data_IF_066619078252
#
_entry.id   IF_066619078252
#
_cell.length_a   1.000
_cell.length_b   1.000
_cell.length_c   1.000
_cell.angle_alpha   90.00
_cell.angle_beta   90.00
_cell.angle_gamma   90.00
#
_symmetry.space_group_name_H-M   'P 1'
#
loop_
_entity.id
_entity.type
_entity.pdbx_description
1 polymer ?
#
# COMPACT_ATOMS: atom_id res chain seq x y z
N UNK A 1 3.10 -32.21 17.05
CA UNK A 1 3.68 -32.41 19.20
C UNK A 1 4.91 -31.98 19.05
N UNK A 2 5.74 -32.70 18.00
CA UNK A 2 7.35 -32.90 18.57
C UNK A 2 8.27 -31.31 18.24
N UNK A 3 7.55 -30.33 17.52
CA UNK A 3 8.24 -28.60 17.14
C UNK A 3 7.96 -28.01 18.44
N UNK A 4 7.64 -28.34 19.46
CA UNK A 4 7.33 -27.47 21.04
C UNK A 4 8.51 -27.45 21.65
N UNK A 5 9.35 -26.86 21.65
CA UNK A 5 10.55 -27.00 22.65
C UNK A 5 10.20 -25.99 23.78
N UNK A 6 10.22 -26.81 24.91
CA UNK A 6 9.96 -26.34 26.56
C UNK A 6 10.97 -25.49 26.88
N UNK A 7 10.31 -24.08 26.85
CA UNK A 7 11.48 -22.95 27.64
C UNK A 7 11.51 -23.10 29.41
N UNK A 8 12.34 -23.47 30.14
CA UNK A 8 12.64 -23.32 31.18
C UNK A 8 12.65 -22.08 31.68
N UNK A 9 11.34 -21.88 31.91
CA UNK A 9 11.56 -20.29 33.14
C UNK A 9 11.64 -20.24 34.51
N UNK A 10 11.66 -19.71 35.40
CA UNK A 10 11.89 -20.15 36.62
C UNK A 10 10.38 -19.83 37.05
N UNK A 11 10.10 -20.71 38.09
CA UNK A 11 8.98 -21.05 39.10
C UNK A 11 8.49 -19.36 39.66
N UNK A 12 7.20 -19.09 38.84
CA UNK A 12 6.90 -17.87 38.81
C UNK A 12 5.32 -17.93 39.99
N UNK A 13 6.37 -18.23 41.45
CA UNK A 13 5.13 -18.28 43.06
C UNK A 13 4.34 -17.39 42.60
N UNK A 14 3.01 -17.40 42.53
CA UNK A 14 2.12 -16.23 42.98
C UNK A 14 1.35 -16.38 44.12
N UNK A 15 1.40 -15.27 45.23
CA UNK A 15 1.05 -15.77 46.84
C UNK A 15 -0.61 -16.37 46.95
N UNK A 16 -0.70 -17.14 47.26
CA UNK A 16 -1.93 -17.73 47.94
C UNK A 16 -2.90 -16.83 48.41
N UNK A 17 -4.19 -15.92 47.77
CA UNK A 17 -4.31 -14.90 48.91
C UNK A 17 -5.18 -15.88 50.06
N UNK A 18 -5.19 -15.18 51.12
CA UNK A 18 -6.26 -15.58 52.11
C UNK A 18 -7.49 -16.67 52.24
N UNK A 19 -8.09 -15.87 51.20
CA UNK A 19 -9.37 -15.99 50.80
C UNK A 19 -9.64 -17.65 50.15
N UNK A 20 -8.44 -18.27 49.43
CA UNK A 20 -8.28 -19.20 48.64
C UNK A 20 -7.89 -20.24 49.68
N UNK A 21 -7.72 -19.85 50.84
CA UNK A 21 -7.39 -21.22 51.94
C UNK A 21 -8.89 -22.32 52.98
N UNK A 22 -10.23 -21.38 52.37
CA UNK A 22 -11.50 -22.04 53.00
C UNK A 22 -12.33 -22.29 51.25
N UNK A 23 -12.63 -23.57 51.69
CA UNK A 23 -13.82 -23.77 50.63
C UNK A 23 -14.90 -22.75 50.56
N UNK A 24 -15.51 -21.73 50.98
CA UNK A 24 -16.45 -20.61 50.46
C UNK A 24 -15.31 -19.60 49.78
N UNK A 25 -14.62 -19.11 50.60
CA UNK A 25 -13.41 -18.50 49.52
C UNK A 25 -12.99 -19.24 48.10
N UNK A 26 -12.56 -20.19 47.68
CA UNK A 26 -12.37 -20.70 46.96
C UNK A 26 -13.59 -20.77 45.77
N UNK A 27 -14.85 -20.85 46.35
CA UNK A 27 -15.97 -20.44 45.45
C UNK A 27 -16.64 -19.65 45.31
N UNK A 28 -16.43 -18.33 46.12
CA UNK A 28 -16.21 -17.04 45.79
C UNK A 28 -15.11 -16.46 44.59
N UNK A 29 -14.22 -17.16 45.24
CA UNK A 29 -13.10 -17.06 43.57
C UNK A 29 -13.53 -17.50 42.53
N UNK A 30 -13.72 -18.62 42.09
CA UNK A 30 -14.39 -19.02 41.08
C UNK A 30 -15.49 -19.01 40.78
N UNK A 31 -16.40 -17.99 41.32
CA UNK A 31 -17.18 -17.42 40.88
C UNK A 31 -17.37 -16.12 40.01
N UNK A 32 -16.55 -15.16 40.52
CA UNK A 32 -15.89 -13.76 39.80
C UNK A 32 -15.09 -14.26 39.06
N UNK A 33 -14.28 -15.12 38.96
CA UNK A 33 -13.29 -15.66 37.71
C UNK A 33 -14.27 -16.32 36.15
N UNK A 34 -15.54 -16.77 36.75
CA UNK A 34 -16.35 -17.24 35.88
C UNK A 34 -17.50 -15.75 35.16
N UNK A 35 -17.61 -15.00 36.36
CA UNK A 35 -18.71 -13.91 35.79
C UNK A 35 -17.40 -13.02 35.08
N UNK A 36 -16.50 -12.83 35.65
CA UNK A 36 -15.22 -11.76 34.66
C UNK A 36 -15.22 -12.54 33.09
N UNK A 37 -14.84 -13.81 33.11
CA UNK A 37 -14.49 -14.41 31.94
C UNK A 37 -16.15 -14.33 30.83
N UNK A 38 -17.07 -14.95 31.73
CA UNK A 38 -18.31 -15.02 30.85
C UNK A 38 -18.56 -13.56 30.35
N UNK A 39 -18.49 -12.25 31.52
CA UNK A 39 -18.41 -10.85 30.74
C UNK A 39 -17.84 -10.36 29.59
N UNK A 40 -16.33 -11.00 29.80
CA UNK A 40 -15.41 -10.46 29.08
C UNK A 40 -15.70 -11.18 27.51
N UNK A 41 -15.82 -12.21 27.29
CA UNK A 41 -16.33 -12.77 26.43
C UNK A 41 -17.69 -12.43 25.59
N UNK A 42 -19.01 -12.22 26.21
CA UNK A 42 -19.70 -11.16 25.71
C UNK A 42 -19.52 -10.20 25.38
N UNK A 43 -18.49 -9.11 26.58
CA UNK A 43 -18.16 -7.99 25.40
C UNK A 43 -17.29 -7.91 23.96
N UNK A 44 -16.47 -9.18 24.04
CA UNK A 44 -15.55 -8.91 22.66
C UNK A 44 -16.59 -9.80 21.68
N UNK A 45 -17.99 -10.42 22.15
CA UNK A 45 -18.42 -10.86 20.92
C UNK A 45 -19.40 -9.55 20.52
N UNK A 46 -19.80 -8.92 21.29
CA UNK A 46 -20.97 -7.44 21.14
C UNK A 46 -19.66 -6.69 20.13
N UNK A 47 -18.49 -6.63 20.44
CA UNK A 47 -17.61 -5.77 19.92
C UNK A 47 -16.88 -6.25 17.96
N UNK A 48 -16.93 -7.62 18.37
CA UNK A 48 -16.78 -8.18 17.11
C UNK A 48 -18.33 -7.96 16.07
N UNK A 49 -19.02 -7.96 16.41
CA UNK A 49 -20.58 -7.63 15.84
C UNK A 49 -20.34 -6.18 15.15
N UNK A 50 -20.18 -5.31 16.22
CA UNK A 50 -19.74 -3.99 16.11
C UNK A 50 -19.01 -3.87 15.31
N UNK A 51 -17.88 -4.11 15.32
CA UNK A 51 -16.81 -3.68 14.12
C UNK A 51 -17.16 -4.73 12.76
N UNK A 52 -18.09 -5.71 12.68
CA UNK A 52 -18.61 -6.61 11.32
C UNK A 52 -19.24 -5.12 10.59
N UNK A 53 -20.13 -4.60 11.27
CA UNK A 53 -20.97 -3.80 10.73
C UNK A 53 -20.50 -2.41 10.54
N UNK A 54 -19.60 -2.20 11.02
CA UNK A 54 -18.83 -0.67 10.84
C UNK A 54 -18.61 -1.28 9.55
N UNK A 55 -17.33 -2.52 9.45
CA UNK A 55 -16.52 -2.38 8.21
C UNK A 55 -17.79 -2.75 7.09
N UNK A 56 -18.44 -3.19 7.22
CA UNK A 56 -19.53 -3.55 6.19
C UNK A 56 -20.06 -2.07 5.69
N UNK A 57 -20.34 -1.11 6.69
CA UNK A 57 -20.75 0.21 6.23
C UNK A 57 -19.45 0.61 5.46
N UNK A 58 -18.35 0.99 5.77
CA UNK A 58 -17.02 1.41 5.51
C UNK A 58 -16.97 1.13 4.26
N UNK A 59 -16.95 -0.47 3.66
CA UNK A 59 -16.78 -1.01 2.57
C UNK A 59 -18.36 -0.44 1.60
N UNK A 60 -19.71 -0.04 1.72
CA UNK A 60 -20.48 0.55 1.21
C UNK A 60 -19.99 1.83 0.63
N UNK A 61 -19.96 2.99 1.74
CA UNK A 61 -19.27 4.13 1.01
C UNK A 61 -17.74 3.97 0.15
N UNK A 62 -17.13 3.23 0.55
CA UNK A 62 -15.84 2.97 -0.72
C UNK A 62 -16.61 2.85 -1.95
N UNK A 63 -17.24 1.83 -2.03
CA UNK A 63 -17.66 1.71 -3.04
C UNK A 63 -18.74 2.70 -3.99
N UNK A 64 -19.88 3.57 -3.41
CA UNK A 64 -20.44 4.81 -3.45
C UNK A 64 -19.21 5.38 -3.74
N UNK A 65 -18.38 5.75 -3.35
CA UNK A 65 -16.93 7.19 -3.38
C UNK A 65 -16.19 6.70 -5.06
N UNK A 66 -16.07 5.60 -5.32
CA UNK A 66 -15.49 4.63 -6.25
C UNK A 66 -16.19 5.37 -7.63
N UNK A 67 -17.65 4.81 -7.31
CA UNK A 67 -18.29 5.31 -8.34
C UNK A 67 -18.47 7.18 -8.47
N UNK A 68 -18.60 7.66 -7.24
CA UNK A 68 -18.71 9.27 -7.94
C UNK A 68 -17.25 9.60 -8.50
N UNK A 69 -15.79 8.97 -7.91
CA UNK A 69 -14.39 9.21 -8.39
C UNK A 69 -14.67 8.84 -10.08
N UNK A 70 -15.58 7.89 -10.76
CA UNK A 70 -15.99 7.27 -12.13
C UNK A 70 -16.63 8.33 -12.99
N UNK A 71 -17.57 9.05 -12.20
CA UNK A 71 -18.21 10.00 -13.02
C UNK A 71 -17.62 11.31 -13.08
N UNK A 72 -17.32 11.48 -11.51
CA UNK A 72 -16.16 12.83 -11.91
C UNK A 72 -14.80 12.51 -12.74
N UNK A 73 -14.36 12.21 -13.05
CA UNK A 73 -13.08 11.47 -14.33
C UNK A 73 -14.13 11.73 -15.58
N UNK A 74 -14.87 11.13 -15.58
CA UNK A 74 -15.85 10.81 -16.77
C UNK A 74 -16.34 12.30 -17.29
N UNK A 75 -16.76 13.35 -16.33
CA UNK A 75 -17.12 15.30 -16.75
C UNK A 75 -15.48 16.05 -17.01
N UNK A 76 -14.47 15.40 -16.35
CA UNK A 76 -13.24 16.20 -16.22
C UNK A 76 -13.12 15.85 -17.64
N UNK A 77 -13.02 14.89 -18.01
CA UNK A 77 -12.08 14.15 -19.65
C UNK A 77 -12.71 14.52 -20.74
N UNK A 78 -14.43 14.77 -20.60
CA UNK A 78 -15.14 15.47 -21.44
C UNK A 78 -14.99 17.29 -21.13
N UNK A 79 -14.50 17.50 -19.92
CA UNK A 79 -14.47 18.96 -19.76
C UNK A 79 -12.85 19.35 -21.14
N UNK A 80 -11.94 18.25 -20.47
CA UNK A 80 -10.61 18.63 -21.43
C UNK A 80 -11.26 18.55 -22.71
N UNK A 81 -11.45 17.41 -23.03
CA UNK A 81 -11.46 17.65 -24.44
C UNK A 81 -12.68 18.42 -25.40
N UNK A 82 -13.62 18.91 -24.88
CA UNK A 82 -13.59 20.48 -25.35
C UNK A 82 -13.40 21.66 -25.31
N UNK A 83 -11.77 21.28 -23.97
CA UNK A 83 -10.68 22.70 -24.19
C UNK A 83 -10.34 22.31 -25.57
N UNK A 84 -9.65 20.91 -25.46
CA UNK A 84 -9.42 20.91 -26.59
C UNK A 84 -9.11 21.13 -28.18
N UNK A 85 -10.90 20.95 -28.08
CA UNK A 85 -11.41 21.20 -29.77
C UNK A 85 -11.41 22.90 -29.94
N UNK A 86 -11.93 23.61 -28.44
CA UNK A 86 -11.97 24.94 -28.34
C UNK A 86 -10.61 25.99 -28.94
N UNK A 87 -9.11 25.13 -28.30
CA UNK A 87 -8.08 25.31 -28.78
C UNK A 87 -7.04 25.30 -30.16
N UNK A 88 -7.81 24.18 -30.27
CA UNK A 88 -7.83 23.48 -32.06
C UNK A 88 -8.55 24.49 -33.15
N UNK A 89 -9.89 24.84 -32.80
CA UNK A 89 -11.06 25.84 -33.09
C UNK A 89 -10.33 27.71 -33.27
N UNK A 90 -9.82 27.40 -32.23
CA UNK A 90 -8.70 29.17 -32.46
C UNK A 90 -7.51 29.31 -33.63
N UNK A 91 -7.72 30.80 -34.26
CA UNK A 91 -6.84 30.57 -35.71
C UNK A 91 -5.59 30.54 -34.68
N UNK A 92 -4.76 29.83 -35.72
CA UNK A 92 -3.30 30.52 -35.49
C UNK A 92 -3.05 32.29 -35.76
N UNK A 93 -2.19 32.35 -34.78
CA UNK A 93 -2.18 33.86 -34.86
C UNK A 93 -0.82 33.59 -36.27
N UNK A 94 -1.09 34.48 -37.61
CA UNK A 94 0.32 34.65 -38.31
C UNK A 94 1.28 35.90 -37.33
N UNK A 95 2.36 35.42 -37.68
CA UNK A 95 3.05 36.34 -37.04
C UNK A 95 3.31 37.40 -37.27
N UNK A 96 3.68 38.44 -35.91
CA UNK A 96 4.36 39.93 -35.80
C UNK A 96 4.86 39.89 -34.92
N UNK A 97 6.30 39.80 -34.91
CA UNK A 97 7.23 40.70 -34.12
C UNK A 97 7.03 42.14 -33.83
N UNK A 98 7.04 42.00 -32.40
CA UNK A 98 7.72 43.00 -31.17
C UNK A 98 6.99 42.97 -30.37
N UNK A 99 7.87 42.80 -28.84
CA UNK A 99 8.46 43.54 -28.50
C UNK A 99 7.67 44.29 -27.48
N UNK A 100 7.91 44.39 -26.37
CA UNK A 100 7.35 45.13 -25.22
C UNK A 100 6.48 46.28 -24.75
N UNK A 101 6.11 45.96 -23.46
CA UNK A 101 5.84 47.24 -22.77
C UNK A 101 4.33 47.34 -22.56
N UNK A 102 3.82 48.15 -20.86
CA UNK A 102 2.67 48.73 -20.33
C UNK A 102 1.41 48.41 -21.06
N UNK A 103 0.41 47.64 -20.15
CA UNK A 103 -0.90 48.40 -20.22
C UNK A 103 -1.13 49.50 -19.88
N UNK A 104 -2.31 49.78 -20.39
CA UNK A 104 -3.53 51.03 -19.84
C UNK A 104 -4.23 51.39 -20.70
N UNK A 105 -5.82 51.98 -20.48
CA UNK A 105 -6.98 52.25 -21.05
C UNK A 105 -7.66 51.28 -22.15
N UNK A 106 -9.05 51.30 -21.87
CA UNK A 106 -10.09 52.38 -21.22
C UNK A 106 -11.40 51.62 -21.54
N UNK A 107 -12.02 52.19 -20.31
CA UNK A 107 -13.29 51.97 -19.92
C UNK A 107 -14.01 52.28 -21.37
N UNK A 108 -15.67 51.60 -21.74
CA UNK A 108 -16.18 51.90 -23.18
C UNK A 108 -17.47 51.08 -22.10
N UNK A 109 -18.31 52.14 -21.71
CA UNK A 109 -19.76 51.77 -21.40
C UNK A 109 -20.78 51.17 -22.77
N UNK A 110 -22.04 51.05 -22.48
CA UNK A 110 -22.99 50.70 -23.32
C UNK A 110 -22.87 49.39 -24.16
N UNK A 111 -23.87 48.19 -23.67
CA UNK A 111 -25.17 47.85 -23.93
C UNK A 111 -25.44 47.00 -22.90
N UNK A 112 -26.43 46.69 -22.66
CA UNK A 112 -27.52 45.67 -21.87
C UNK A 112 -28.71 45.43 -22.47
N UNK A 113 -28.42 44.24 -22.75
CA UNK A 113 -29.19 42.99 -23.43
C UNK A 113 -29.27 41.76 -22.53
N UNK A 114 -30.54 41.33 -22.22
CA UNK A 114 -30.91 40.41 -21.04
C UNK A 114 -30.61 39.02 -21.12
N UNK A 115 -29.43 38.23 -20.68
CA UNK A 115 -29.18 37.04 -21.00
C UNK A 115 -27.74 36.50 -20.82
N UNK A 116 -27.39 37.00 -19.58
CA UNK A 116 -26.12 36.87 -19.11
C UNK A 116 -25.95 35.33 -18.40
N UNK A 117 -25.15 34.21 -19.25
CA UNK A 117 -24.63 33.03 -18.66
C UNK A 117 -23.74 33.21 -17.56
N UNK A 118 -24.33 32.95 -16.66
CA UNK A 118 -23.65 33.04 -15.27
C UNK A 118 -21.80 32.62 -15.70
N UNK A 119 -21.01 33.37 -15.94
CA UNK A 119 -19.39 33.09 -16.28
C UNK A 119 -19.30 33.33 -14.69
N UNK A 120 -18.75 31.32 -14.92
CA UNK A 120 -18.01 31.04 -12.98
C UNK A 120 -17.26 32.44 -13.46
N UNK A 121 -16.73 33.08 -11.95
CA UNK A 121 -15.62 33.66 -11.85
C UNK A 121 -14.21 32.49 -11.23
N UNK A 122 -13.86 32.21 -12.29
CA UNK A 122 -12.36 31.77 -12.06
C UNK A 122 -11.62 32.10 -10.63
N UNK A 123 -11.22 31.27 -9.87
CA UNK A 123 -10.83 31.58 -8.96
C UNK A 123 -9.52 33.07 -8.92
N UNK A 124 -10.20 33.85 -8.01
CA UNK A 124 -10.03 35.41 -8.31
C UNK A 124 -8.51 35.29 -7.83
N UNK A 125 -7.31 36.17 -8.38
CA UNK A 125 -6.17 36.53 -8.07
C UNK A 125 -5.69 36.56 -6.60
N UNK A 126 -6.79 36.92 -6.04
CA UNK A 126 -6.92 36.89 -4.63
C UNK A 126 -6.97 35.15 -3.37
N UNK A 127 -7.83 34.88 -3.98
CA UNK A 127 -7.62 33.63 -3.50
C UNK A 127 -6.58 32.45 -4.02
N UNK A 128 -6.25 32.61 -5.31
CA UNK A 128 -4.96 32.26 -6.05
C UNK A 128 -3.91 32.32 -4.86
N UNK A 129 -3.43 33.68 -4.62
CA UNK A 129 -2.37 34.58 -3.50
C UNK A 129 -2.51 34.01 -2.37
N UNK A 130 -3.79 33.17 -1.55
CA UNK A 130 -4.05 33.04 -0.38
C UNK A 130 -3.66 31.53 -0.44
N UNK A 131 -4.00 31.01 -1.12
CA UNK A 131 -3.59 29.84 -1.55
C UNK A 131 -2.78 28.91 -1.79
N UNK A 132 -1.31 30.17 -2.82
CA UNK A 132 -0.06 30.09 -2.74
C UNK A 132 0.77 30.29 -1.16
N UNK A 133 -0.02 31.34 -0.70
CA UNK A 133 1.08 31.93 0.20
C UNK A 133 0.44 29.95 1.75
N UNK A 134 -0.88 29.76 1.71
CA UNK A 134 -1.36 29.00 2.52
C UNK A 134 -0.19 27.72 2.26
N UNK A 135 -0.05 27.38 1.18
CA UNK A 135 0.78 25.87 0.38
C UNK A 135 2.18 26.21 0.90
N UNK A 136 2.75 27.48 0.61
CA UNK A 136 4.38 27.69 0.64
C UNK A 136 4.45 27.51 2.57
N UNK A 137 3.34 28.08 3.65
CA UNK A 137 2.84 27.92 4.81
C UNK A 137 2.88 26.66 5.60
N UNK A 138 2.24 25.91 4.76
CA UNK A 138 2.26 24.19 5.05
C UNK A 138 3.58 23.34 4.68
N UNK A 139 4.28 23.98 3.59
CA UNK A 139 5.27 23.23 2.61
C UNK A 139 6.30 23.39 3.49
N UNK A 140 6.42 24.84 4.39
CA UNK A 140 7.66 24.92 5.39
C UNK A 140 7.47 23.32 6.60
N UNK A 141 6.14 23.06 6.85
CA UNK A 141 5.75 22.31 8.22
C UNK A 141 5.45 20.55 7.42
N UNK A 142 6.12 20.57 6.19
CA UNK A 142 6.27 19.39 5.42
C UNK A 142 7.49 18.60 6.02
N UNK A 143 7.90 18.17 7.21
CA UNK A 143 9.32 17.78 7.35
C UNK A 143 9.05 16.85 6.51
N UNK A 144 10.47 17.49 5.92
CA UNK A 144 11.22 16.34 4.78
C UNK A 144 11.06 14.62 5.13
N UNK A 145 10.77 13.81 4.19
CA UNK A 145 10.36 13.08 5.09
C UNK A 145 11.75 11.92 5.38
N UNK A 146 11.76 11.88 6.76
CA UNK A 146 13.41 11.82 7.44
C UNK A 146 13.67 10.03 6.60
N UNK A 147 14.10 9.78 5.83
CA UNK A 147 14.81 8.68 4.73
C UNK A 147 15.53 7.68 5.90
N UNK A 148 15.05 6.83 6.47
CA UNK A 148 15.44 5.70 7.61
C UNK A 148 17.33 5.25 7.02
N UNK A 149 17.71 5.38 7.99
CA UNK A 149 19.39 5.12 7.66
C UNK A 149 19.84 3.88 7.31
N UNK A 150 18.78 2.69 7.07
CA UNK A 150 19.09 1.73 6.71
C UNK A 150 18.81 1.23 5.31
N UNK A 151 18.32 2.76 4.50
CA UNK A 151 18.03 2.83 3.24
C UNK A 151 19.47 2.56 2.29
N UNK A 152 19.71 2.14 1.37
CA UNK A 152 21.04 2.50 0.51
C UNK A 152 21.06 3.46 0.02
N UNK A 153 21.95 4.30 -0.07
CA UNK A 153 22.44 5.47 -0.32
C UNK A 153 22.61 5.77 -2.08
N UNK A 154 22.32 6.78 -2.95
CA UNK A 154 22.32 6.59 -4.33
C UNK A 154 23.51 6.08 -5.00
N UNK A 155 24.44 6.57 -4.22
CA UNK A 155 25.95 6.55 -4.71
C UNK A 155 26.73 4.86 -4.14
N UNK A 156 25.62 4.07 -3.56
CA UNK A 156 26.08 2.76 -3.55
C UNK A 156 25.56 2.24 -4.21
N UNK A 157 24.36 2.49 -4.84
CA UNK A 157 23.65 1.48 -6.28
C UNK A 157 24.63 1.71 -7.31
N UNK A 158 24.89 2.99 -7.80
CA UNK A 158 26.12 3.02 -8.79
C UNK A 158 27.52 2.00 -8.36
N UNK A 159 27.26 1.63 -7.67
CA UNK A 159 28.92 0.39 -7.53
C UNK A 159 28.27 -1.09 -7.29
N UNK A 160 26.98 -1.72 -7.62
CA UNK A 160 26.69 -2.52 -8.11
C UNK A 160 27.38 -2.92 -8.97
N UNK A 161 27.67 -4.03 -9.53
CA UNK A 161 27.67 -4.68 -10.60
C UNK A 161 27.81 -5.76 -10.95
N UNK A 162 27.01 -6.91 -11.84
CA UNK A 162 26.84 -8.13 -12.25
C UNK A 162 28.05 -8.83 -12.17
N UNK A 163 27.86 -9.63 -11.10
CA UNK A 163 28.80 -10.86 -10.85
C UNK A 163 29.03 -12.29 -12.06
N UNK A 164 27.45 -12.42 -11.77
CA UNK A 164 27.48 -13.74 -12.53
C UNK A 164 26.09 -13.75 -13.27
N UNK A 165 25.39 -14.35 -14.25
CA UNK A 165 24.28 -14.71 -14.62
C UNK A 165 23.63 -16.48 -15.22
N UNK A 166 22.94 -16.77 -14.52
CA UNK A 166 22.41 -17.93 -14.59
C UNK A 166 20.99 -18.01 -15.44
N UNK A 167 20.58 -19.09 -15.98
CA UNK A 167 19.31 -18.86 -16.64
C UNK A 167 18.63 -20.10 -16.24
N UNK A 168 17.82 -19.41 -14.89
CA UNK A 168 17.04 -20.62 -14.04
C UNK A 168 15.84 -21.31 -14.52
N UNK A 169 15.13 -20.67 -15.25
CA UNK A 169 13.89 -20.70 -15.78
C UNK A 169 14.02 -20.93 -17.31
N UNK A 170 12.51 -21.99 -17.41
CA UNK A 170 12.94 -21.83 -19.78
C UNK A 170 12.40 -20.58 -20.36
N UNK A 171 13.34 -20.39 -20.60
CA UNK A 171 13.55 -19.80 -22.14
C UNK A 171 11.72 -19.32 -22.92
N UNK A 172 11.34 -20.25 -22.94
CA UNK A 172 10.18 -19.88 -23.71
C UNK A 172 8.75 -19.05 -23.20
N UNK A 173 8.91 -18.64 -21.87
CA UNK A 173 8.18 -17.80 -20.94
C UNK A 173 9.34 -16.93 -20.07
N UNK A 174 9.74 -15.92 -20.67
CA UNK A 174 10.52 -15.06 -19.45
C UNK A 174 10.01 -15.10 -18.20
N UNK A 175 10.47 -15.03 -16.80
CA UNK A 175 9.36 -14.25 -15.84
C UNK A 175 10.10 -14.92 -14.80
N UNK A 176 10.76 -14.02 -13.71
CA UNK A 176 10.47 -14.94 -12.62
C UNK A 176 9.74 -13.85 -12.07
N UNK A 177 8.90 -14.34 -11.15
CA UNK A 177 7.64 -13.60 -10.21
C UNK A 177 8.31 -13.32 -9.04
N UNK A 178 8.85 -14.37 -7.86
CA UNK A 178 9.46 -13.91 -6.71
C UNK A 178 10.68 -15.06 -6.63
N UNK A 179 11.72 -14.04 -5.52
CA UNK A 179 12.99 -14.85 -5.21
C UNK A 179 13.08 -14.64 -3.90
N UNK A 180 14.04 -15.90 -3.47
CA UNK A 180 14.48 -15.70 -1.71
C UNK A 180 15.68 -16.58 -1.54
N UNK A 181 15.97 -15.53 -0.67
CA UNK A 181 17.71 -15.98 -0.06
C UNK A 181 17.52 -16.60 1.40
N UNK A 182 17.75 -18.06 1.34
CA UNK A 182 18.39 -18.54 2.41
C UNK A 182 19.96 -18.62 2.95
N UNK A 183 19.97 -17.66 4.29
CA UNK A 183 21.52 -16.84 4.38
C UNK A 183 22.38 -18.09 5.12
N UNK A 184 21.80 -19.16 5.95
CA UNK A 184 22.17 -19.92 6.38
C UNK A 184 22.87 -21.20 5.46
N UNK A 185 22.31 -21.62 4.38
CA UNK A 185 22.74 -22.77 3.36
C UNK A 185 23.54 -22.18 2.08
N UNK A 186 23.01 -20.76 1.95
CA UNK A 186 23.43 -20.13 0.86
C UNK A 186 22.89 -20.55 -0.83
N UNK A 187 21.53 -20.60 -0.38
CA UNK A 187 20.65 -21.42 -0.82
C UNK A 187 19.66 -20.44 -1.65
N UNK A 188 19.01 -20.08 -3.32
CA UNK A 188 18.48 -18.90 -3.48
C UNK A 188 17.09 -19.60 -4.26
N UNK A 189 16.55 -19.63 -3.79
CA UNK A 189 15.09 -20.08 -4.41
C UNK A 189 14.18 -19.18 -5.66
N UNK A 190 13.55 -19.47 -6.55
CA UNK A 190 13.16 -18.35 -7.51
C UNK A 190 11.89 -19.17 -7.76
N UNK A 191 10.67 -18.67 -8.18
CA UNK A 191 9.31 -18.68 -8.66
C UNK A 191 9.27 -18.30 -10.43
N UNK A 192 9.18 -19.31 -10.89
CA UNK A 192 8.85 -18.60 -12.68
C UNK A 192 7.41 -18.86 -13.20
N UNK A 193 7.28 -18.13 -14.38
CA UNK A 193 5.79 -18.01 -14.88
C UNK A 193 5.75 -19.77 -15.94
N UNK A 194 6.97 -20.41 -15.48
CA UNK A 194 7.33 -21.58 -16.03
C UNK A 194 6.27 -22.83 -15.47
N UNK A 195 5.77 -22.34 -13.85
CA UNK A 195 5.00 -23.20 -13.20
C UNK A 195 6.02 -23.84 -12.20
N UNK A 196 7.59 -23.70 -12.25
CA UNK A 196 8.30 -24.21 -11.41
C UNK A 196 9.26 -23.74 -10.53
N UNK A 197 9.64 -24.14 -9.46
CA UNK A 197 9.97 -23.50 -8.55
C UNK A 197 11.67 -24.06 -8.38
N UNK A 198 12.75 -23.45 -8.56
CA UNK A 198 13.69 -23.55 -8.77
C UNK A 198 14.75 -23.35 -7.42
N UNK A 199 15.55 -24.23 -7.31
CA UNK A 199 16.46 -24.12 -6.21
C UNK A 199 17.91 -24.39 -6.53
N UNK A 200 17.95 -23.15 -6.44
CA UNK A 200 19.79 -22.76 -7.00
C UNK A 200 20.52 -22.47 -5.81
N UNK A 201 21.79 -23.39 -6.11
CA UNK A 201 23.16 -23.01 -5.10
C UNK A 201 23.98 -21.75 -5.60
N UNK A 202 23.78 -20.76 -4.72
CA UNK A 202 24.84 -19.78 -4.77
C UNK A 202 26.57 -20.76 -4.68
N UNK A 203 26.95 -21.16 -3.71
CA UNK A 203 28.04 -22.00 -3.85
C UNK A 203 28.50 -22.65 -5.00
N UNK A 204 27.34 -23.66 -5.28
CA UNK A 204 27.86 -24.55 -6.40
C UNK A 204 27.45 -24.10 -7.50
N UNK A 205 27.06 -22.93 -7.90
CA UNK A 205 26.63 -22.51 -9.18
C UNK A 205 25.64 -23.29 -10.12
N UNK A 206 25.49 -24.26 -9.88
CA UNK A 206 24.28 -25.37 -9.83
C UNK A 206 23.38 -25.61 -9.61
N UNK A 207 21.68 -25.87 -10.35
CA UNK A 207 20.42 -26.25 -10.03
C UNK A 207 20.35 -27.27 -9.26
N UNK A 208 20.15 -26.91 -7.67
CA UNK A 208 19.98 -27.93 -6.93
C UNK A 208 18.36 -28.98 -7.15
N UNK A 209 17.92 -28.61 -7.62
CA UNK A 209 16.17 -29.03 -7.84
C UNK A 209 15.29 -28.00 -8.64
N UNK A 210 14.77 -28.58 -9.35
CA UNK A 210 13.97 -27.88 -10.09
C UNK A 210 12.67 -28.86 -9.61
N UNK A 211 11.14 -27.98 -9.08
CA UNK A 211 9.75 -28.68 -8.09
C UNK A 211 8.99 -28.63 -9.60
N UNK A 212 8.12 -29.27 -10.18
CA UNK A 212 7.91 -29.37 -10.83
C UNK A 212 6.11 -29.95 -10.59
N UNK A 213 5.24 -28.76 -9.43
CA UNK A 213 3.86 -29.91 -8.99
C UNK A 213 3.22 -28.53 -9.09
N UNK A 214 3.09 -27.05 -9.32
CA UNK A 214 2.09 -26.37 -9.53
C UNK A 214 1.64 -26.53 -11.41
N UNK A 215 -0.06 -25.77 -11.63
CA UNK A 215 -0.02 -26.06 -12.63
C UNK A 215 -0.41 -24.37 -13.26
N UNK A 216 0.04 -23.67 -12.86
CA UNK A 216 -0.22 -22.42 -13.43
C UNK A 216 1.35 -21.47 -12.22
N UNK A 217 1.81 -20.53 -12.70
CA UNK A 217 2.69 -19.99 -12.33
C UNK A 217 3.06 -19.44 -10.71
N UNK A 218 4.32 -20.06 -10.42
CA UNK A 218 4.13 -20.02 -9.23
C UNK A 218 4.16 -18.33 -8.38
N UNK A 219 3.44 -17.70 -7.64
CA UNK A 219 3.28 -16.15 -7.37
C UNK A 219 4.54 -15.81 -6.42
N UNK A 220 4.60 -16.64 -5.54
CA UNK A 220 5.36 -16.39 -4.30
C UNK A 220 5.92 -17.93 -3.57
N UNK A 221 7.72 -17.32 -2.88
CA UNK A 221 8.10 -18.46 -2.76
C UNK A 221 9.05 -18.09 -1.37
N UNK A 222 9.02 -18.57 -0.63
CA UNK A 222 9.67 -18.40 0.78
C UNK A 222 9.98 -19.09 1.64
N UNK A 223 11.92 -18.78 2.34
CA UNK A 223 12.25 -19.56 3.00
C UNK A 223 11.44 -19.57 4.74
N UNK A 224 11.32 -20.90 5.41
CA UNK A 224 11.42 -20.58 6.52
C UNK A 224 12.61 -20.94 6.94
N UNK A 225 13.28 -19.94 7.94
CA UNK A 225 14.39 -19.81 8.30
C UNK A 225 14.76 -21.08 9.66
N UNK A 226 13.71 -22.08 9.95
CA UNK A 226 14.12 -22.77 10.89
C UNK A 226 14.04 -24.49 10.89
N UNK A 227 13.38 -24.76 9.66
CA UNK A 227 13.08 -26.13 8.96
C UNK A 227 13.81 -26.47 8.01
N UNK A 228 14.60 -25.82 6.97
CA UNK A 228 15.10 -25.92 5.72
C UNK A 228 14.38 -26.81 4.95
N UNK A 229 12.52 -25.69 5.07
CA UNK A 229 11.39 -25.94 4.16
C UNK A 229 11.17 -24.71 3.36
N UNK A 230 10.48 -24.44 2.26
CA UNK A 230 10.59 -23.41 1.69
C UNK A 230 9.01 -23.73 1.58
N UNK A 231 8.30 -22.68 1.19
CA UNK A 231 6.77 -22.45 0.56
C UNK A 231 6.85 -21.92 -0.36
N UNK A 232 6.54 -22.44 -1.70
CA UNK A 232 5.45 -22.42 -2.72
C UNK A 232 4.17 -21.88 -2.98
N UNK A 233 4.14 -20.51 -3.33
CA UNK A 233 2.54 -20.27 -3.57
C UNK A 233 2.52 -20.05 -5.28
N UNK A 234 1.39 -20.38 -5.53
CA UNK A 234 0.86 -20.94 -7.16
C UNK A 234 -0.64 -20.22 -7.22
N UNK A 235 -1.09 -19.54 -8.73
CA UNK A 235 -1.93 -18.74 -8.92
C UNK A 235 -3.43 -20.01 -9.10
N UNK A 236 -2.87 -21.12 -9.07
CA UNK A 236 -3.73 -22.53 -9.03
C UNK A 236 -5.14 -22.07 -8.36
N UNK A 237 -6.28 -22.77 -9.31
CA UNK A 237 -7.41 -22.26 -8.07
C UNK A 237 -7.61 -23.07 -7.04
#
# INVERSE_FOLDING_TARGET
>A
MEDIVPIKTGKNVKPRSLTAASIPGMLGMFQNEWDALMLSNFALEQQLHTARQELSHALYQHDAACRVIARLKKERDEARSLLAQADRQAPLPASAVTAVSNGKRASEEEDMGPGAKRMRHGVSDSIIAELTECNAALSQQRKKRQIPPTLAPIDALERYTQLSSHPLHKTNKPGITSIDINPSKDIVATGGIDSNAVLFGRTSGEILSTLSGHSKKVTSVKFVAHNDVFLSGSADK
#
